data_IF_532932409219
#
_entry.id   IF_532932409219
#
_cell.length_a   1.000
_cell.length_b   1.000
_cell.length_c   1.000
_cell.angle_alpha   90.00
_cell.angle_beta   90.00
_cell.angle_gamma   90.00
#
_symmetry.space_group_name_H-M   'P 1'
#
loop_
_entity.id
_entity.type
_entity.pdbx_description
1 polymer ?
#
# COMPACT_ATOMS: atom_id res chain seq x y z
N UNK A 1 15.41 -19.19 17.82
CA UNK A 1 16.13 -17.77 17.38
C UNK A 1 16.34 -17.65 16.59
N UNK A 2 17.27 -18.27 15.44
CA UNK A 2 17.42 -18.13 14.00
C UNK A 2 16.13 -18.19 12.94
N UNK A 3 15.47 -18.96 13.77
CA UNK A 3 14.06 -18.72 12.48
C UNK A 3 13.24 -17.58 12.19
N UNK A 4 12.97 -17.02 13.95
CA UNK A 4 12.19 -16.23 14.37
C UNK A 4 13.03 -14.66 13.83
N UNK A 5 14.50 -14.87 13.61
CA UNK A 5 15.35 -13.60 13.11
C UNK A 5 15.14 -13.13 11.84
N UNK A 6 15.01 -14.53 10.84
CA UNK A 6 14.52 -14.49 9.62
C UNK A 6 13.17 -14.30 9.15
N UNK A 7 12.32 -14.85 10.00
CA UNK A 7 10.59 -14.43 9.78
C UNK A 7 10.42 -12.53 9.70
N UNK A 8 11.09 -12.30 10.96
CA UNK A 8 11.03 -10.81 11.19
C UNK A 8 11.74 -9.99 10.17
N UNK A 9 12.75 -9.82 9.55
CA UNK A 9 13.44 -9.70 8.30
C UNK A 9 13.06 -9.61 6.90
N UNK A 10 12.01 -11.12 6.82
CA UNK A 10 11.14 -10.86 5.82
C UNK A 10 9.87 -9.94 5.88
N UNK A 11 8.98 -10.13 7.01
CA UNK A 11 8.20 -8.98 7.38
C UNK A 11 8.60 -7.60 7.36
N UNK A 12 10.04 -7.47 7.57
CA UNK A 12 10.16 -6.00 7.37
C UNK A 12 10.39 -5.59 6.22
N UNK A 13 11.11 -6.44 5.52
CA UNK A 13 11.39 -6.45 3.92
C UNK A 13 10.05 -5.95 3.02
N UNK A 14 8.91 -6.37 3.32
CA UNK A 14 7.55 -6.50 2.92
C UNK A 14 7.04 -5.35 3.45
N UNK A 15 7.01 -5.05 4.95
CA UNK A 15 6.86 -3.37 4.48
C UNK A 15 7.10 -2.10 4.58
N UNK A 16 8.74 -2.51 4.45
CA UNK A 16 9.78 -1.70 3.88
C UNK A 16 9.27 -1.06 2.12
N UNK A 17 8.97 -2.97 1.27
CA UNK A 17 8.38 -2.68 0.34
C UNK A 17 6.92 -2.05 0.00
N UNK A 18 5.99 -2.13 0.39
CA UNK A 18 5.08 -1.43 0.59
C UNK A 18 5.18 0.28 1.10
N UNK A 19 6.22 0.82 1.69
CA UNK A 19 6.70 1.79 2.13
C UNK A 19 7.29 2.39 0.94
N UNK A 20 8.31 1.84 0.29
CA UNK A 20 8.68 2.12 -0.82
C UNK A 20 7.70 2.91 -2.08
N UNK A 21 6.75 1.79 -2.31
CA UNK A 21 5.80 1.82 -2.78
C UNK A 21 4.86 3.00 -3.28
N UNK A 22 4.37 3.47 -1.86
CA UNK A 22 3.67 4.24 -1.18
C UNK A 22 4.20 5.91 -1.65
N UNK A 23 6.13 5.46 -1.23
CA UNK A 23 6.67 6.70 -1.67
C UNK A 23 6.51 7.29 -3.07
N UNK A 24 7.05 6.59 -3.79
CA UNK A 24 6.98 6.58 -5.31
C UNK A 24 5.48 6.98 -5.68
N UNK A 25 4.10 6.77 -5.16
CA UNK A 25 3.14 7.16 -5.86
C UNK A 25 2.59 8.22 -5.24
N UNK A 26 3.31 8.34 -3.70
CA UNK A 26 3.35 10.10 -3.09
C UNK A 26 3.97 11.00 -3.96
N UNK A 27 5.48 10.77 -4.82
CA UNK A 27 6.14 11.48 -5.09
C UNK A 27 5.19 11.39 -6.99
N UNK A 28 5.49 10.53 -7.79
CA UNK A 28 3.56 10.47 -8.49
C UNK A 28 2.67 11.71 -8.67
N UNK A 29 2.10 11.40 -7.24
CA UNK A 29 0.89 12.33 -7.01
C UNK A 29 1.30 13.56 -7.46
N UNK A 30 2.27 13.96 -6.40
CA UNK A 30 2.89 15.25 -5.97
C UNK A 30 3.32 16.11 -7.49
N UNK A 31 4.13 15.45 -8.05
CA UNK A 31 4.27 15.69 -9.85
C UNK A 31 2.95 15.97 -10.79
N UNK A 32 2.00 14.81 -11.04
CA UNK A 32 0.82 15.37 -11.49
C UNK A 32 0.46 16.31 -10.73
N UNK A 33 -0.03 16.66 -9.52
CA UNK A 33 -0.34 17.82 -9.16
C UNK A 33 -0.54 19.44 -9.28
N UNK A 34 0.78 19.25 -10.00
CA UNK A 34 1.29 20.30 -10.82
C UNK A 34 1.26 20.53 -12.29
N UNK A 35 0.41 19.43 -13.16
CA UNK A 35 0.48 19.29 -14.36
C UNK A 35 -1.20 19.12 -14.67
N UNK A 36 -1.00 19.41 -15.68
CA UNK A 36 -2.60 19.21 -16.50
C UNK A 36 -2.74 17.65 -16.69
N UNK A 37 -3.20 17.18 -15.15
CA UNK A 37 -4.45 15.45 -15.19
C UNK A 37 -4.29 15.08 -16.44
N UNK A 38 -5.57 16.02 -17.47
CA UNK A 38 -6.22 15.52 -18.79
C UNK A 38 -4.93 15.16 -18.97
N UNK A 39 -3.56 16.11 -19.81
CA UNK A 39 -2.43 15.45 -20.55
C UNK A 39 -2.30 14.67 -20.14
N UNK A 40 -1.71 13.89 -19.30
CA UNK A 40 -1.22 12.79 -18.42
C UNK A 40 -1.94 11.65 -18.74
N UNK A 41 -3.35 11.81 -18.48
CA UNK A 41 -4.56 10.57 -18.75
C UNK A 41 -4.35 10.44 -20.30
N UNK A 42 -4.31 11.66 -21.54
CA UNK A 42 -4.02 11.39 -22.40
C UNK A 42 -2.91 10.96 -23.03
N UNK A 43 -1.39 11.16 -22.44
CA UNK A 43 -0.55 10.00 -22.64
C UNK A 43 -0.36 9.01 -22.18
N UNK A 44 -1.19 8.70 -21.20
CA UNK A 44 -0.51 7.15 -21.12
C UNK A 44 -1.67 6.60 -21.93
N UNK A 45 -3.50 6.91 -22.16
CA UNK A 45 -4.14 6.27 -23.00
C UNK A 45 -3.13 5.96 -24.25
N UNK A 46 -2.68 6.91 -25.11
CA UNK A 46 -1.84 7.36 -26.15
C UNK A 46 -0.82 6.19 -25.76
N UNK A 47 0.15 6.38 -25.41
CA UNK A 47 1.26 5.28 -25.44
C UNK A 47 0.69 3.62 -25.03
N UNK A 48 -0.32 3.53 -24.52
CA UNK A 48 -1.49 1.99 -24.27
C UNK A 48 -1.62 1.95 -25.69
N UNK A 49 -1.59 2.61 -26.79
CA UNK A 49 -1.87 2.17 -27.87
C UNK A 49 -3.54 2.17 -27.59
N UNK A 50 -4.27 2.59 -26.81
CA UNK A 50 -5.68 2.78 -26.55
C UNK A 50 -6.36 3.91 -27.39
N UNK A 51 -7.69 3.67 -27.60
CA UNK A 51 -8.17 4.92 -28.84
C UNK A 51 -8.73 5.74 -27.86
N UNK A 52 -8.31 7.07 -27.25
CA UNK A 52 -8.79 7.70 -26.52
C UNK A 52 -10.41 8.33 -26.94
N UNK A 53 -10.83 7.97 -27.66
CA UNK A 53 -12.68 8.46 -28.19
C UNK A 53 -13.51 7.30 -27.67
N UNK A 54 -12.50 5.68 -27.31
CA UNK A 54 -13.50 4.64 -27.01
C UNK A 54 -13.76 4.58 -25.32
N UNK A 55 -14.97 4.54 -24.97
CA UNK A 55 -15.91 4.09 -23.56
C UNK A 55 -14.85 4.28 -22.35
N UNK A 56 -13.90 3.17 -22.21
CA UNK A 56 -13.20 2.80 -21.15
C UNK A 56 -12.03 3.75 -20.88
N UNK A 57 -11.54 3.97 -22.13
CA UNK A 57 -10.20 5.46 -21.86
C UNK A 57 -11.20 6.93 -21.39
N UNK A 58 -12.34 7.28 -22.57
CA UNK A 58 -12.57 8.36 -22.35
C UNK A 58 -13.19 8.90 -20.31
N UNK A 59 -13.94 7.94 -20.03
CA UNK A 59 -14.67 7.44 -18.20
C UNK A 59 -13.15 7.68 -17.75
N UNK A 60 -11.71 6.99 -17.89
CA UNK A 60 -10.58 7.52 -17.47
C UNK A 60 -10.21 9.05 -17.27
N UNK A 61 -10.48 9.39 -18.67
CA UNK A 61 -9.83 10.85 -19.25
C UNK A 61 -10.66 11.92 -18.26
N UNK A 62 -11.86 11.64 -18.18
CA UNK A 62 -13.26 12.60 -17.18
C UNK A 62 -12.61 12.45 -16.02
N UNK A 63 -12.59 10.69 -15.20
CA UNK A 63 -12.56 10.99 -13.76
C UNK A 63 -11.85 11.58 -13.52
N UNK A 64 -9.98 11.43 -14.30
CA UNK A 64 -8.99 12.71 -14.15
C UNK A 64 -9.32 14.23 -14.34
N UNK A 65 -9.50 14.33 -14.86
CA UNK A 65 -10.17 15.97 -14.98
C UNK A 65 -11.17 16.58 -14.03
N UNK A 66 -12.10 15.83 -13.52
CA UNK A 66 -12.39 15.91 -11.96
C UNK A 66 -11.70 16.20 -10.58
N UNK A 67 -10.33 15.49 -10.62
CA UNK A 67 -9.80 15.93 -9.52
C UNK A 67 -8.83 17.04 -9.28
N UNK A 68 -9.15 17.86 -8.29
CA UNK A 68 -8.28 19.03 -8.30
C UNK A 68 -7.02 18.52 -7.73
N UNK A 69 -6.04 19.61 -8.02
CA UNK A 69 -4.99 19.57 -7.40
C UNK A 69 -4.53 19.50 -5.87
N UNK A 70 -5.87 20.48 -5.25
CA UNK A 70 -5.84 20.58 -3.52
C UNK A 70 -5.83 19.23 -3.35
N UNK A 71 -6.77 18.00 -3.77
CA UNK A 71 -7.33 16.84 -3.08
C UNK A 71 -5.72 16.16 -3.82
N UNK A 72 -5.27 16.12 -5.00
CA UNK A 72 -3.81 15.49 -5.14
C UNK A 72 -2.58 15.50 -4.28
N UNK A 73 -2.78 17.20 -3.72
CA UNK A 73 -1.44 17.35 -3.06
C UNK A 73 -1.77 16.70 -1.55
N UNK A 74 -2.94 16.59 -1.16
CA UNK A 74 -3.66 15.52 -0.05
C UNK A 74 -2.89 14.49 0.12
N UNK A 75 -3.24 13.89 -1.26
CA UNK A 75 -3.03 12.73 -1.42
C UNK A 75 -1.67 11.99 -1.36
N UNK A 76 -1.03 13.11 -2.13
CA UNK A 76 0.48 12.97 -2.33
C UNK A 76 0.86 13.51 -0.56
N UNK A 77 0.48 13.94 -0.18
CA UNK A 77 0.90 14.30 1.45
C UNK A 77 0.57 13.38 2.58
N UNK A 78 -0.68 12.59 2.36
CA UNK A 78 -1.22 11.43 3.30
C UNK A 78 0.13 10.02 2.51
N UNK A 79 0.18 9.94 0.95
CA UNK A 79 1.11 8.45 1.22
C UNK A 79 2.65 9.07 1.13
N UNK A 80 2.81 9.94 1.62
CA UNK A 80 4.04 10.35 1.95
C UNK A 80 4.01 10.08 3.68
N UNK A 81 3.23 10.93 4.28
CA UNK A 81 3.30 10.54 5.66
C UNK A 81 3.21 8.60 6.20
N UNK A 82 2.42 8.04 5.69
CA UNK A 82 2.07 6.33 5.44
C UNK A 82 3.11 5.97 5.02
N UNK A 83 4.40 6.36 4.00
CA UNK A 83 5.06 5.85 3.71
C UNK A 83 6.64 6.01 4.52
N UNK A 84 6.65 6.86 5.58
CA UNK A 84 7.44 7.23 6.61
C UNK A 84 7.63 6.31 7.95
N UNK A 85 5.83 6.25 8.40
CA UNK A 85 5.17 5.17 9.31
C UNK A 85 5.86 4.05 8.62
N UNK A 86 5.56 3.23 7.23
CA UNK A 86 6.15 1.83 6.97
C UNK A 86 7.35 1.82 7.13
N UNK A 87 8.21 2.59 6.71
CA UNK A 87 9.77 2.79 6.72
C UNK A 87 10.03 3.00 8.29
N UNK A 88 9.63 3.44 9.18
CA UNK A 88 9.80 3.50 10.96
C UNK A 88 9.80 1.95 11.18
N UNK A 89 8.22 1.57 11.03
CA UNK A 89 8.25 -0.29 11.25
C UNK A 89 8.80 -1.11 10.85
N UNK A 90 9.13 -0.89 9.53
CA UNK A 90 10.56 -1.87 9.03
C UNK A 90 11.27 -1.80 9.65
N UNK A 91 12.07 -0.70 10.07
CA UNK A 91 13.26 -0.43 10.46
C UNK A 91 13.08 -1.01 11.62
N UNK A 92 12.45 -0.87 12.56
CA UNK A 92 12.26 -1.23 13.65
C UNK A 92 12.14 -2.74 13.68
N UNK A 93 11.68 -3.13 13.28
CA UNK A 93 11.13 -5.19 12.96
C UNK A 93 12.76 -5.37 12.24
N UNK A 94 13.42 -5.02 12.03
CA UNK A 94 15.01 -5.29 11.09
C UNK A 94 15.96 -5.27 12.49
N UNK A 95 15.41 -4.50 13.15
CA UNK A 95 16.17 -4.10 14.79
C UNK A 95 15.32 -4.85 15.74
N UNK A 96 14.21 -5.37 15.35
CA UNK A 96 13.45 -6.73 16.65
C UNK A 96 13.49 -5.77 17.55
N UNK A 97 12.94 -4.41 17.50
CA UNK A 97 12.01 -3.70 18.51
C UNK A 97 10.88 -3.64 18.89
N UNK A 98 10.21 -4.68 19.90
CA UNK A 98 8.92 -4.67 20.71
C UNK A 98 8.33 -4.06 20.38
N UNK A 99 8.37 -2.61 20.68
CA UNK A 99 7.30 -1.68 20.07
C UNK A 99 6.69 -1.94 18.52
N UNK A 100 7.59 -2.19 17.83
CA UNK A 100 7.32 -1.85 16.59
C UNK A 100 6.70 -3.99 15.66
N UNK A 101 6.74 -4.07 17.01
CA UNK A 101 6.50 -6.05 16.56
C UNK A 101 5.24 -5.96 16.66
N UNK A 102 4.46 -4.99 18.15
CA UNK A 102 2.82 -4.62 18.45
C UNK A 102 2.16 -3.79 17.23
N UNK A 103 3.36 -2.92 16.97
CA UNK A 103 2.78 -1.94 15.69
C UNK A 103 2.36 -2.75 14.20
N UNK A 104 3.39 -3.54 14.04
CA UNK A 104 3.14 -4.50 12.75
C UNK A 104 1.62 -5.45 12.91
N UNK A 105 1.62 -5.96 14.38
CA UNK A 105 0.42 -6.91 14.44
C UNK A 105 -0.44 -6.05 14.37
N UNK A 106 -1.11 -5.15 15.03
CA UNK A 106 -2.21 -3.72 15.00
C UNK A 106 -2.40 -3.29 13.24
N UNK A 107 -1.40 -2.93 13.00
CA UNK A 107 -1.66 -2.06 11.86
C UNK A 107 -2.11 -3.23 10.29
N UNK A 108 -1.38 -4.79 10.68
CA UNK A 108 -1.76 -5.44 9.71
C UNK A 108 -3.23 -6.29 9.94
N UNK A 109 -3.47 -6.11 11.05
CA UNK A 109 -4.67 -6.82 11.57
C UNK A 109 -5.73 -5.84 11.47
N UNK A 110 -5.67 -4.64 11.06
CA UNK A 110 -6.62 -3.33 10.37
C UNK A 110 -6.81 -3.97 9.46
N UNK A 111 -6.45 -4.43 8.28
CA UNK A 111 -6.74 -4.74 6.87
C UNK A 111 -7.66 -5.65 7.20
N UNK A 112 -7.41 -6.55 7.39
CA UNK A 112 -8.13 -7.86 7.84
C UNK A 112 -9.66 -7.61 7.37
N UNK A 113 -10.92 -7.00 8.27
CA UNK A 113 -12.11 -6.85 8.46
C UNK A 113 -12.48 -5.76 6.73
N UNK A 114 -11.39 -4.70 6.14
CA UNK A 114 -11.67 -4.19 4.99
C UNK A 114 -11.38 -5.44 3.44
N UNK A 115 -10.42 -6.14 3.78
CA UNK A 115 -10.16 -7.11 2.89
C UNK A 115 -11.47 -8.15 2.66
N UNK A 116 -12.34 -8.78 4.02
CA UNK A 116 -12.72 -9.39 4.23
C UNK A 116 -14.07 -8.59 3.25
N UNK A 117 -14.80 -7.54 3.61
CA UNK A 117 -15.81 -6.26 3.06
C UNK A 117 -15.88 -6.56 2.00
N UNK A 118 -14.47 -6.35 0.98
CA UNK A 118 -14.58 -6.12 -0.48
C UNK A 118 -14.40 -7.63 -0.52
N UNK A 119 -13.89 -8.48 -0.68
CA UNK A 119 -13.95 -10.01 -0.55
C UNK A 119 -15.69 -10.46 -0.44
N UNK A 120 -16.35 -10.43 0.03
CA UNK A 120 -17.98 -10.78 -0.20
C UNK A 120 -18.59 -9.49 -1.11
N UNK A 121 -18.11 -8.60 -1.21
CA UNK A 121 -18.90 -8.01 -2.26
C UNK A 121 -18.11 -8.19 -3.78
N UNK A 122 -16.75 -8.69 -3.67
CA UNK A 122 -16.25 -8.52 -5.30
C UNK A 122 -14.93 -9.52 -5.31
N UNK A 123 -15.00 -10.83 -5.65
CA UNK A 123 -14.14 -11.84 -5.49
C UNK A 123 -13.47 -11.47 -6.70
N UNK A 124 -11.80 -10.90 -6.25
CA UNK A 124 -10.97 -10.78 -7.24
C UNK A 124 -9.66 -11.83 -6.74
N UNK A 125 -8.63 -12.52 -7.69
CA UNK A 125 -7.59 -13.16 -7.30
C UNK A 125 -6.56 -12.22 -6.62
N UNK A 126 -6.37 -10.80 -7.28
CA UNK A 126 -5.92 -10.47 -6.21
C UNK A 126 -6.13 -10.11 -5.10
N UNK A 127 -7.41 -9.87 -4.28
CA UNK A 127 -7.38 -9.75 -3.18
C UNK A 127 -7.81 -10.89 -2.00
N UNK A 128 -8.21 -11.92 -2.83
CA UNK A 128 -7.75 -13.04 -2.16
C UNK A 128 -5.85 -13.12 -2.13
N UNK A 129 -5.31 -12.97 -3.04
CA UNK A 129 -4.05 -12.97 -2.55
C UNK A 129 -3.27 -12.05 -1.20
N UNK A 130 -4.05 -10.95 -1.34
CA UNK A 130 -3.29 -9.64 -0.69
C UNK A 130 -3.85 -10.26 0.87
N UNK A 131 -5.15 -10.51 1.10
CA UNK A 131 -5.76 -11.29 2.28
C UNK A 131 -5.09 -12.08 2.97
N UNK A 132 -5.01 -13.35 1.79
CA UNK A 132 -3.95 -14.34 2.68
C UNK A 132 -2.71 -13.91 3.26
N UNK A 133 -2.04 -12.77 2.17
CA UNK A 133 -0.73 -12.44 3.00
C UNK A 133 -0.70 -11.97 4.04
N UNK A 134 -2.00 -11.11 4.43
CA UNK A 134 -1.99 -10.18 5.49
C UNK A 134 -2.63 -11.59 6.63
N UNK A 135 -2.95 -11.97 6.34
CA UNK A 135 -3.92 -13.37 7.26
C UNK A 135 -2.64 -13.55 7.85
N UNK A 136 -1.32 -14.20 7.31
CA UNK A 136 -0.06 -14.95 7.27
C UNK A 136 0.68 -14.19 8.32
N UNK A 137 0.76 -12.56 7.89
CA UNK A 137 1.78 -12.03 8.58
C UNK A 137 1.06 -11.39 9.77
N UNK A 138 0.01 -11.38 10.08
CA UNK A 138 -0.76 -11.42 11.53
C UNK A 138 -0.32 -12.09 11.96
N UNK A 139 -0.77 -13.97 11.84
CA UNK A 139 -0.91 -15.22 12.27
C UNK A 139 0.48 -14.88 12.88
N UNK A 140 2.04 -14.77 12.14
CA UNK A 140 3.18 -14.91 12.38
C UNK A 140 3.61 -14.04 13.37
N UNK A 141 2.90 -12.58 13.27
CA UNK A 141 3.61 -11.88 14.65
C UNK A 141 3.01 -12.14 15.62
N UNK A 142 1.77 -12.49 15.70
CA UNK A 142 1.25 -12.88 16.83
C UNK A 142 1.47 -13.92 18.12
N UNK A 143 2.13 -14.80 16.93
CA UNK A 143 2.77 -16.13 17.65
C UNK A 143 3.79 -15.70 17.93
N UNK A 144 4.46 -14.88 17.39
CA UNK A 144 6.01 -14.71 17.91
C UNK A 144 5.80 -13.94 19.29
N UNK A 145 4.72 -12.82 19.16
CA UNK A 145 4.85 -12.25 20.21
C UNK A 145 4.76 -13.06 21.58
N UNK A 146 3.41 -13.49 21.31
CA UNK A 146 2.76 -15.15 22.51
C UNK A 146 4.24 -15.75 22.83
N UNK A 147 5.02 -16.41 21.91
CA UNK A 147 6.49 -17.19 22.12
C UNK A 147 7.67 -16.05 23.09
N UNK A 148 7.78 -15.06 23.21
CA UNK A 148 8.56 -14.59 23.70
C UNK A 148 7.97 -13.80 24.68
N UNK A 149 6.55 -13.49 25.26
CA UNK A 149 6.15 -13.56 26.58
C UNK A 149 6.55 -14.59 27.39
N UNK A 150 6.45 -15.86 26.70
CA UNK A 150 6.77 -16.89 28.20
C UNK A 150 8.09 -17.25 28.12
#
# INVERSE_FOLDING_TARGET
MKSVKKGLRLVAALEAFKGIMSLIVGFGLHVLAGHNLRQFAESIVNHAHLNPASHVPSVFINAMSHVSESNLTLLAIGAFIYSIVRLVEAYGLWQQLVWTEWFALVSGAIYVPFELYELFHHISVLGVSVLLLNIVIVWYMAHMLFVKSE
#
